data_IF_155392308703
#
_entry.id   IF_155392308703
#
_cell.length_a   1.000
_cell.length_b   1.000
_cell.length_c   1.000
_cell.angle_alpha   90.00
_cell.angle_beta   90.00
_cell.angle_gamma   90.00
#
_symmetry.space_group_name_H-M   'P 1'
#
loop_
_entity.id
_entity.type
_entity.pdbx_description
1 polymer ?
#
# COMPACT_ATOMS: atom_id res chain seq x y z
N UNK A 1 -15.08 12.63 -2.46
CA UNK A 1 -15.25 12.39 -0.99
C UNK A 1 -15.41 13.27 -0.29
N UNK A 2 -14.01 14.79 -0.21
CA UNK A 2 -14.58 16.07 0.67
C UNK A 2 -15.74 16.89 0.58
N UNK A 3 -16.30 17.27 -0.72
CA UNK A 3 -17.25 17.25 -1.13
C UNK A 3 -18.60 16.78 -0.57
N UNK A 4 -18.91 15.41 0.11
CA UNK A 4 -19.51 14.71 -0.05
C UNK A 4 -19.56 15.02 1.30
N UNK A 5 -18.49 15.40 2.23
CA UNK A 5 -18.46 15.93 3.70
C UNK A 5 -19.05 16.93 4.29
N UNK A 6 -19.13 18.30 3.27
CA UNK A 6 -19.76 19.27 3.03
C UNK A 6 -18.27 20.18 2.54
N UNK A 7 -17.24 19.90 1.86
CA UNK A 7 -16.38 20.49 1.43
C UNK A 7 -16.45 21.37 0.63
N UNK A 8 -16.42 22.75 0.43
CA UNK A 8 -16.47 23.17 -1.14
C UNK A 8 -15.41 24.09 -1.98
N UNK A 9 -14.83 23.61 -3.06
CA UNK A 9 -13.97 24.22 -3.32
C UNK A 9 -13.95 25.16 -4.64
N UNK A 10 -13.32 26.83 -4.17
CA UNK A 10 -14.19 27.78 -4.86
C UNK A 10 -12.97 28.08 -5.78
N UNK A 11 -13.62 29.07 -7.01
CA UNK A 11 -12.37 29.53 -7.27
C UNK A 11 -12.54 31.72 -6.99
N UNK A 12 -11.40 32.06 -7.29
CA UNK A 12 -11.12 33.30 -7.49
C UNK A 12 -12.60 34.17 -6.87
N UNK A 13 -14.01 34.10 -7.94
CA UNK A 13 -15.83 34.90 -7.94
C UNK A 13 -15.97 34.01 -6.79
N UNK A 14 -15.46 33.14 -6.16
CA UNK A 14 -16.50 32.28 -5.04
C UNK A 14 -17.26 30.73 -5.73
N UNK A 15 -17.51 30.75 -7.00
CA UNK A 15 -17.75 29.67 -7.52
C UNK A 15 -17.56 28.18 -7.57
N UNK A 16 -18.31 27.23 -7.44
CA UNK A 16 -17.61 25.93 -7.21
C UNK A 16 -16.66 25.77 -8.59
N UNK A 17 -15.34 25.02 -8.31
CA UNK A 17 -14.88 24.49 -9.41
C UNK A 17 -15.25 23.09 -9.68
N UNK A 18 -15.19 22.80 -11.37
CA UNK A 18 -14.96 21.33 -11.62
C UNK A 18 -14.31 20.69 -10.73
N UNK A 19 -15.05 18.88 -11.29
CA UNK A 19 -14.24 18.40 -10.81
C UNK A 19 -13.41 17.71 -11.41
N UNK A 20 -12.32 16.76 -10.91
CA UNK A 20 -11.76 15.90 -11.82
C UNK A 20 -10.39 17.34 -11.76
N UNK A 21 -8.74 16.39 -12.35
CA UNK A 21 -7.47 17.51 -12.35
C UNK A 21 -7.69 18.24 -13.21
N UNK A 22 -8.86 18.62 -14.30
CA UNK A 22 -8.65 19.91 -14.57
C UNK A 22 -9.40 21.08 -13.85
N UNK A 23 -10.01 21.01 -13.05
CA UNK A 23 -10.98 21.92 -11.95
C UNK A 23 -9.38 22.37 -10.88
N UNK A 24 -8.26 21.49 -10.50
CA UNK A 24 -7.13 21.62 -9.40
C UNK A 24 -6.72 23.47 -9.83
N UNK A 25 -6.30 23.51 -10.75
CA UNK A 25 -5.59 25.02 -11.16
C UNK A 25 -6.78 26.01 -10.59
N UNK A 26 -7.66 25.41 -10.71
CA UNK A 26 -8.70 27.17 -10.05
C UNK A 26 -9.19 27.36 -9.24
N UNK A 27 -8.99 26.19 -8.13
CA UNK A 27 -9.25 26.20 -6.50
C UNK A 27 -8.23 27.21 -6.30
N UNK A 28 -8.79 28.21 -5.82
CA UNK A 28 -8.69 29.58 -4.78
C UNK A 28 -8.57 29.58 -3.11
N UNK A 29 -9.70 28.45 -2.89
CA UNK A 29 -10.13 28.68 -1.51
C UNK A 29 -10.82 27.48 -1.22
N UNK A 30 -10.95 26.67 -0.38
CA UNK A 30 -11.56 25.59 0.22
C UNK A 30 -12.17 26.14 1.44
N UNK A 31 -13.74 25.69 1.52
CA UNK A 31 -14.42 26.48 2.22
C UNK A 31 -15.06 25.26 3.24
N UNK A 32 -14.52 25.42 4.94
CA UNK A 32 -15.39 23.78 5.13
C UNK A 32 -15.91 24.43 6.46
N UNK A 33 -16.93 25.22 6.18
CA UNK A 33 -17.67 25.90 7.15
C UNK A 33 -19.24 24.55 7.20
N UNK A 34 -19.07 23.87 6.14
CA UNK A 34 -20.79 23.11 6.37
C UNK A 34 -20.20 21.84 6.23
N UNK A 35 -18.49 21.43 7.04
CA UNK A 35 -18.02 20.19 6.70
C UNK A 35 -18.55 19.48 7.86
N UNK A 36 -18.87 18.23 8.25
CA UNK A 36 -19.81 17.41 8.75
C UNK A 36 -18.29 17.44 9.73
N UNK A 37 -18.75 17.27 11.17
CA UNK A 37 -18.33 17.45 12.25
C UNK A 37 -18.10 15.78 12.71
N UNK A 38 -19.27 14.96 12.50
CA UNK A 38 -19.01 13.87 12.87
C UNK A 38 -17.55 12.86 12.62
N UNK A 39 -16.61 13.66 10.86
CA UNK A 39 -15.96 12.84 10.69
C UNK A 39 -14.89 12.81 11.94
N UNK A 40 -14.68 14.77 12.99
CA UNK A 40 -13.63 14.54 13.55
C UNK A 40 -14.11 13.94 15.06
N UNK A 41 -15.24 13.47 15.39
CA UNK A 41 -14.93 12.45 16.42
C UNK A 41 -15.07 11.07 15.78
N UNK A 42 -14.79 10.75 15.01
CA UNK A 42 -14.74 9.51 14.11
C UNK A 42 -12.75 8.73 13.78
N UNK A 43 -12.82 8.02 14.30
CA UNK A 43 -11.86 7.48 14.39
C UNK A 43 -11.52 6.54 12.46
N UNK A 44 -10.57 7.19 12.05
CA UNK A 44 -10.50 6.58 10.43
C UNK A 44 -9.16 6.35 10.45
N UNK A 45 -9.21 5.07 9.87
CA UNK A 45 -7.71 4.35 9.27
C UNK A 45 -7.53 4.22 8.32
N UNK A 46 -6.64 5.02 7.22
CA UNK A 46 -6.73 4.41 6.27
C UNK A 46 -5.79 3.74 5.67
N UNK A 47 -6.20 2.38 4.83
CA UNK A 47 -5.11 0.91 4.69
C UNK A 47 -4.97 1.46 3.42
N UNK A 48 -3.07 1.24 3.18
CA UNK A 48 -2.22 1.52 1.86
C UNK A 48 -1.11 0.93 1.74
N UNK A 49 -0.83 -0.27 0.82
CA UNK A 49 0.20 -0.94 0.60
C UNK A 49 1.25 0.17 0.13
N UNK A 50 0.98 1.58 -0.63
CA UNK A 50 2.13 2.35 -1.23
C UNK A 50 2.19 3.38 -0.55
N UNK A 51 3.43 3.99 -0.49
CA UNK A 51 4.63 4.54 0.32
C UNK A 51 4.24 6.25 -0.24
N UNK A 52 3.95 6.24 -1.85
CA UNK A 52 3.84 7.33 -2.80
C UNK A 52 3.77 8.53 -1.65
N UNK A 53 4.41 9.59 -1.63
CA UNK A 53 4.10 11.12 -1.53
C UNK A 53 2.57 11.57 -2.78
N UNK A 54 1.96 12.82 -2.60
CA UNK A 54 1.13 13.72 -3.35
C UNK A 54 1.75 13.60 -4.43
N UNK A 55 2.89 14.46 -3.99
CA UNK A 55 3.59 15.03 -5.26
C UNK A 55 4.73 14.80 -5.89
N UNK A 56 5.13 15.33 -6.74
CA UNK A 56 7.10 14.95 -6.93
C UNK A 56 6.94 13.60 -7.75
N UNK A 57 8.37 13.37 -8.19
CA UNK A 57 9.03 12.26 -8.88
C UNK A 57 8.76 11.16 -8.63
N UNK A 58 7.90 10.92 -7.01
CA UNK A 58 7.14 9.55 -6.61
C UNK A 58 6.22 9.73 -6.27
N UNK A 59 5.79 10.86 -6.45
CA UNK A 59 4.07 10.98 -6.21
C UNK A 59 3.24 10.14 -6.86
N UNK A 60 2.03 11.01 -7.11
CA UNK A 60 0.48 10.01 -7.58
C UNK A 60 0.51 10.21 -9.06
N UNK A 61 1.23 11.71 -9.90
CA UNK A 61 0.97 11.64 -10.61
C UNK A 61 1.97 10.91 -11.94
N UNK A 62 3.43 10.98 -11.71
CA UNK A 62 4.72 10.55 -11.97
C UNK A 62 4.34 8.92 -11.91
N UNK A 63 3.89 8.19 -10.84
CA UNK A 63 3.77 6.92 -10.09
C UNK A 63 2.73 6.59 -10.92
N UNK A 64 1.46 6.65 -11.23
CA UNK A 64 0.56 6.33 -11.29
C UNK A 64 -0.10 6.94 -12.86
N UNK A 65 0.05 7.73 -12.78
CA UNK A 65 -0.58 9.04 -14.34
C UNK A 65 -0.62 8.31 -15.81
N UNK A 66 0.55 7.72 -16.03
CA UNK A 66 0.90 7.06 -17.12
C UNK A 66 -0.06 5.69 -17.47
N UNK A 67 -0.08 4.91 -16.55
CA UNK A 67 -1.25 3.74 -16.53
C UNK A 67 -2.63 4.14 -16.57
N UNK A 68 -3.24 5.40 -16.51
CA UNK A 68 -4.31 6.10 -16.31
C UNK A 68 -4.64 6.67 -17.94
N UNK A 69 -3.81 6.68 -18.50
CA UNK A 69 -3.59 7.07 -19.92
C UNK A 69 -3.05 8.95 -19.63
N UNK A 70 -2.71 9.13 -18.81
CA UNK A 70 -2.34 10.38 -18.74
C UNK A 70 -0.59 10.51 -19.37
N UNK A 71 -0.41 11.73 -20.69
CA UNK A 71 0.70 11.40 -21.39
C UNK A 71 1.88 11.94 -20.40
N UNK A 72 3.24 11.62 -21.01
CA UNK A 72 4.65 11.98 -20.04
C UNK A 72 4.93 13.52 -20.19
N UNK A 73 4.71 13.96 -21.45
CA UNK A 73 4.50 15.42 -21.69
C UNK A 73 4.30 16.29 -20.61
N UNK A 74 2.79 15.67 -20.28
CA UNK A 74 2.05 16.58 -19.64
C UNK A 74 2.17 16.45 -17.70
N UNK A 75 2.89 15.34 -17.60
CA UNK A 75 3.26 14.74 -15.97
C UNK A 75 3.30 15.97 -15.39
N UNK A 76 4.53 16.90 -15.51
CA UNK A 76 5.04 18.02 -14.96
C UNK A 76 4.09 18.83 -15.00
N UNK A 77 3.04 19.46 -15.53
CA UNK A 77 1.98 20.09 -15.36
C UNK A 77 0.60 19.62 -14.13
N UNK A 78 0.51 18.19 -14.38
CA UNK A 78 -0.57 17.83 -13.46
C UNK A 78 0.12 17.69 -12.08
N UNK A 79 1.57 17.14 -12.06
CA UNK A 79 1.95 17.43 -10.62
C UNK A 79 2.13 18.71 -9.71
N UNK A 80 2.19 19.98 -10.69
CA UNK A 80 1.99 21.11 -10.44
C UNK A 80 0.89 21.46 -9.85
N UNK A 81 -0.11 21.38 -10.73
CA UNK A 81 -1.68 21.26 -10.43
C UNK A 81 -1.86 19.77 -9.09
N UNK A 82 -1.13 19.07 -8.80
CA UNK A 82 -1.11 18.42 -7.53
C UNK A 82 -0.87 19.41 -6.44
N UNK A 83 0.35 19.93 -6.49
CA UNK A 83 0.82 20.91 -5.68
C UNK A 83 0.23 22.17 -5.19
N UNK A 84 -0.21 22.71 -6.22
CA UNK A 84 -1.27 23.80 -5.84
C UNK A 84 -2.35 23.59 -4.95
N UNK A 85 -3.11 22.30 -5.41
CA UNK A 85 -3.95 21.63 -4.63
C UNK A 85 -3.82 21.24 -3.14
N UNK A 86 -2.94 20.59 -2.78
CA UNK A 86 -2.03 20.07 -1.91
C UNK A 86 -2.01 21.72 -0.77
N UNK A 87 -1.32 22.91 -1.77
CA UNK A 87 -1.25 23.98 -0.97
C UNK A 87 -2.56 24.31 -0.28
N UNK A 88 -3.45 24.79 -0.80
CA UNK A 88 -4.89 25.92 -1.01
C UNK A 88 -5.63 24.43 0.32
N UNK A 89 -5.29 22.98 0.09
CA UNK A 89 -5.94 21.94 0.92
C UNK A 89 -5.56 22.57 2.56
N UNK A 90 -3.92 22.36 2.36
CA UNK A 90 -3.37 22.62 3.54
C UNK A 90 -3.50 24.17 4.62
N UNK A 91 -3.91 25.03 3.58
CA UNK A 91 -4.54 26.39 4.27
C UNK A 91 -5.72 25.95 4.88
N UNK A 92 -6.34 25.50 4.50
CA UNK A 92 -7.94 25.19 4.79
C UNK A 92 -8.11 24.93 6.44
N UNK A 93 -7.17 23.42 6.42
CA UNK A 93 -6.94 22.57 7.33
C UNK A 93 -5.86 22.40 7.88
N UNK A 94 -5.06 23.48 7.72
CA UNK A 94 -3.99 24.17 8.95
C UNK A 94 -2.99 22.72 8.98
N UNK A 95 -2.80 21.56 8.30
CA UNK A 95 -1.68 20.66 8.45
C UNK A 95 -1.56 20.59 6.96
N UNK A 96 0.08 19.74 6.50
CA UNK A 96 0.49 20.13 5.31
C UNK A 96 0.39 18.09 5.47
N UNK A 97 -0.22 17.01 4.77
CA UNK A 97 0.35 15.82 3.97
C UNK A 97 0.76 15.78 3.03
N UNK A 98 1.48 16.66 2.04
CA UNK A 98 1.48 16.42 0.80
C UNK A 98 2.82 15.64 0.63
N UNK A 99 3.24 15.37 1.45
CA UNK A 99 4.91 14.46 1.57
C UNK A 99 4.65 12.99 2.72
N UNK A 100 3.25 12.79 3.15
CA UNK A 100 3.21 11.99 3.93
C UNK A 100 3.20 10.68 3.74
N UNK A 101 3.34 9.92 3.87
CA UNK A 101 3.37 8.51 3.49
C UNK A 101 2.12 7.92 2.91
N UNK A 102 1.56 7.45 1.75
CA UNK A 102 0.42 7.45 1.37
C UNK A 102 -0.16 7.85 0.74
N UNK A 103 0.24 9.38 0.76
CA UNK A 103 -0.77 10.69 0.75
C UNK A 103 -0.91 10.71 -0.80
N UNK A 104 -0.27 10.32 -2.13
CA UNK A 104 -0.07 9.76 -3.25
C UNK A 104 -1.25 8.55 -3.23
N UNK A 105 -1.46 7.78 -2.50
CA UNK A 105 -2.57 6.31 -2.98
C UNK A 105 -3.57 6.62 -3.57
N UNK A 106 -4.37 5.87 -4.82
CA UNK A 106 -5.21 6.09 -5.55
C UNK A 106 -5.67 7.37 -5.91
N UNK A 107 -4.27 7.98 -6.22
CA UNK A 107 -3.99 8.74 -7.08
C UNK A 107 -4.36 10.19 -6.28
N UNK A 108 -4.28 10.30 -4.82
CA UNK A 108 -4.63 11.23 -4.10
C UNK A 108 -5.69 10.96 -2.97
N UNK A 109 -6.68 10.40 -3.54
CA UNK A 109 -7.45 9.91 -2.29
C UNK A 109 -6.77 10.02 -0.03
N UNK A 110 -5.51 9.29 -0.42
CA UNK A 110 -4.72 8.86 0.44
C UNK A 110 -4.63 10.61 1.07
N UNK A 111 -4.24 11.33 0.43
CA UNK A 111 -3.70 12.96 0.61
C UNK A 111 -5.43 13.52 1.12
N UNK A 112 -6.20 13.53 0.61
CA UNK A 112 -7.92 13.63 1.15
C UNK A 112 -8.10 13.01 2.36
N UNK A 113 -8.11 11.60 2.81
CA UNK A 113 -8.33 11.33 4.15
C UNK A 113 -7.70 11.86 4.89
N UNK A 114 -6.11 12.10 4.87
CA UNK A 114 -4.99 12.51 5.87
C UNK A 114 -5.90 13.86 6.46
N UNK A 115 -5.86 15.00 5.39
CA UNK A 115 -6.00 16.05 5.51
C UNK A 115 -7.46 16.29 5.52
N UNK A 116 -8.46 16.21 5.52
CA UNK A 116 -10.00 16.14 5.73
C UNK A 116 -10.65 15.37 6.83
N UNK A 117 -9.90 14.27 7.05
CA UNK A 117 -10.74 13.51 7.75
C UNK A 117 -9.61 13.14 9.05
N UNK A 118 -8.15 13.91 8.94
CA UNK A 118 -7.04 13.20 9.91
C UNK A 118 -7.35 11.80 10.18
N UNK A 119 -7.43 11.14 8.68
CA UNK A 119 -7.02 9.44 8.68
C UNK A 119 -5.57 9.19 8.95
N UNK A 120 -5.54 7.80 9.86
CA UNK A 120 -4.36 7.65 10.30
C UNK A 120 -3.69 6.37 8.93
N UNK A 121 -2.95 6.75 8.42
CA UNK A 121 -2.24 5.91 7.54
C UNK A 121 -1.60 4.61 7.69
N UNK A 122 -2.11 3.17 7.35
CA UNK A 122 -1.56 2.05 7.52
C UNK A 122 -1.29 0.95 7.10
N UNK A 123 -0.15 0.24 6.91
CA UNK A 123 0.17 -0.88 6.42
C UNK A 123 -0.99 -1.81 5.98
N UNK A 124 -1.48 -2.18 5.28
CA UNK A 124 -2.89 -3.04 5.16
C UNK A 124 -2.27 -4.44 6.02
N UNK A 125 -1.21 -4.78 5.73
CA UNK A 125 -0.84 -6.28 6.42
C UNK A 125 -0.95 -6.19 7.65
N UNK A 126 -0.07 -4.94 8.52
CA UNK A 126 -0.13 -4.25 9.33
C UNK A 126 -1.22 -4.87 10.28
N UNK A 127 -2.56 -3.76 9.93
CA UNK A 127 -3.64 -3.66 10.39
C UNK A 127 -3.99 -5.01 10.44
N UNK A 128 -4.27 -6.54 9.55
CA UNK A 128 -4.91 -6.86 9.35
C UNK A 128 -4.23 -8.06 10.41
N UNK A 129 -2.75 -8.38 11.03
CA UNK A 129 -1.82 -8.62 11.69
C UNK A 129 -2.52 -8.58 12.95
N UNK A 130 -2.55 -7.19 13.39
CA UNK A 130 -3.14 -6.80 14.39
C UNK A 130 -4.66 -6.99 15.19
N UNK A 131 -5.53 -6.94 13.81
CA UNK A 131 -7.49 -6.92 13.97
C UNK A 131 -7.02 -9.12 13.92
N UNK A 132 -6.22 -9.81 13.74
CA UNK A 132 -6.33 -11.32 14.24
C UNK A 132 -5.43 -11.09 15.53
N UNK A 133 -5.39 -10.32 16.32
CA UNK A 133 -3.80 -10.98 17.37
C UNK A 133 -2.88 -11.73 16.74
N UNK A 134 -1.92 -11.29 15.47
CA UNK A 134 -1.27 -12.05 15.13
C UNK A 134 -0.23 -12.51 16.07
N UNK A 135 0.72 -11.49 16.92
CA UNK A 135 1.76 -11.84 18.11
C UNK A 135 1.55 -13.13 19.08
N UNK A 136 0.20 -12.73 19.12
CA UNK A 136 -0.34 -13.88 20.79
C UNK A 136 -0.34 -15.38 19.93
N UNK A 137 -0.79 -15.23 18.89
CA UNK A 137 -0.78 -16.43 18.41
C UNK A 137 1.04 -17.15 18.00
N UNK A 138 1.83 -16.36 17.89
CA UNK A 138 2.84 -16.42 17.44
C UNK A 138 4.08 -17.16 18.48
N UNK A 139 2.80 -17.44 20.20
CA UNK A 139 3.54 -17.88 21.18
C UNK A 139 3.23 -19.89 21.05
N UNK A 140 4.71 -20.15 21.36
CA UNK A 140 5.12 -22.03 21.03
C UNK A 140 5.20 -22.16 19.71
N UNK A 141 5.09 -20.78 18.32
CA UNK A 141 5.93 -21.33 17.36
C UNK A 141 6.90 -21.39 17.22
N UNK A 142 7.58 -22.92 16.31
CA UNK A 142 8.86 -22.86 16.38
C UNK A 142 9.07 -22.35 14.66
N UNK A 143 8.27 -22.45 13.44
CA UNK A 143 8.01 -22.24 12.51
C UNK A 143 6.97 -21.19 11.92
N UNK A 144 7.04 -20.33 11.42
CA UNK A 144 6.00 -19.30 10.54
C UNK A 144 5.83 -20.00 8.87
N UNK A 145 5.00 -20.27 8.10
CA UNK A 145 5.03 -20.57 6.73
C UNK A 145 4.08 -19.12 5.99
N UNK A 146 4.68 -18.44 5.38
CA UNK A 146 3.73 -17.75 4.75
C UNK A 146 3.97 -18.15 2.82
N UNK A 147 3.01 -17.21 1.88
CA UNK A 147 3.27 -17.43 0.85
C UNK A 147 2.57 -16.36 -0.06
N UNK A 148 2.64 -16.21 -1.50
CA UNK A 148 2.16 -15.62 -2.76
C UNK A 148 2.11 -16.44 -3.71
N UNK A 149 1.42 -16.08 -4.53
CA UNK A 149 1.90 -16.24 -6.44
C UNK A 149 3.04 -16.15 -7.13
N UNK A 150 3.97 -15.22 -6.68
CA UNK A 150 5.10 -14.86 -7.09
C UNK A 150 5.92 -13.88 -6.48
N UNK A 151 7.22 -14.43 -5.76
CA UNK A 151 7.77 -13.49 -5.02
C UNK A 151 9.09 -12.86 -5.91
N UNK A 152 9.42 -11.84 -5.80
CA UNK A 152 10.38 -10.72 -6.17
C UNK A 152 11.01 -10.02 -5.45
N UNK A 153 11.39 -9.12 -6.13
CA UNK A 153 12.03 -8.07 -4.56
C UNK A 153 11.36 -6.92 -4.44
N UNK A 154 10.26 -6.67 -4.83
CA UNK A 154 9.39 -5.59 -4.88
C UNK A 154 8.08 -6.38 -3.77
N UNK A 155 8.40 -7.50 -3.61
CA UNK A 155 7.70 -8.09 -1.76
C UNK A 155 8.01 -7.72 -0.47
N UNK A 156 9.88 -7.26 -0.74
CA UNK A 156 10.28 -6.53 0.48
C UNK A 156 9.63 -5.25 0.55
N UNK A 157 8.41 -4.48 0.36
CA UNK A 157 8.30 -3.47 0.03
C UNK A 157 6.96 -3.02 1.09
N UNK A 158 6.70 -4.51 1.80
CA UNK A 158 5.56 -4.39 2.58
C UNK A 158 4.32 -4.94 2.46
N UNK A 159 4.82 -6.17 1.36
CA UNK A 159 3.50 -7.51 0.97
C UNK A 159 3.24 -8.29 2.26
N UNK A 160 2.08 -8.93 2.32
CA UNK A 160 1.48 -9.86 3.42
C UNK A 160 2.85 -10.46 3.63
N UNK A 161 3.79 -11.49 3.17
CA UNK A 161 4.86 -12.40 3.55
C UNK A 161 5.75 -11.44 4.55
N UNK A 162 6.31 -10.47 3.63
CA UNK A 162 7.04 -9.44 4.48
C UNK A 162 6.56 -9.26 5.67
N UNK A 163 5.48 -8.61 5.52
CA UNK A 163 4.62 -8.07 7.04
C UNK A 163 4.75 -9.02 7.74
N UNK A 164 4.23 -10.76 7.66
CA UNK A 164 4.54 -11.85 8.61
C UNK A 164 5.77 -12.42 8.85
N UNK A 165 6.72 -12.17 8.47
CA UNK A 165 8.15 -12.42 8.47
C UNK A 165 8.66 -11.82 9.68
N UNK A 166 8.33 -10.25 9.41
CA UNK A 166 8.78 -8.94 10.17
C UNK A 166 7.97 -9.06 11.53
N UNK A 167 6.93 -9.24 11.47
CA UNK A 167 6.17 -9.85 13.11
C UNK A 167 6.87 -11.05 13.77
N UNK A 168 7.10 -12.46 12.77
CA UNK A 168 7.84 -13.54 13.79
C UNK A 168 9.23 -13.25 13.95
N UNK A 169 10.16 -12.65 13.16
CA UNK A 169 11.14 -12.43 13.69
C UNK A 169 11.12 -11.09 14.54
N UNK A 170 10.72 -10.04 15.53
CA UNK A 170 10.61 -10.12 16.13
C UNK A 170 10.32 -10.73 18.16
N UNK A 171 9.89 -12.00 17.79
CA UNK A 171 9.87 -13.26 18.35
C UNK A 171 11.28 -14.05 18.30
N UNK A 172 11.53 -14.02 17.36
CA UNK A 172 12.96 -14.92 16.75
C UNK A 172 12.01 -16.32 16.43
N UNK A 173 11.14 -16.03 15.99
CA UNK A 173 10.83 -17.22 14.98
C UNK A 173 10.74 -17.30 14.04
N UNK A 174 11.66 -17.93 13.12
CA UNK A 174 11.61 -18.23 11.25
C UNK A 174 10.87 -18.01 10.46
N UNK A 175 11.09 -17.84 9.42
CA UNK A 175 9.45 -17.48 8.09
C UNK A 175 10.27 -18.60 7.17
N UNK A 176 9.53 -18.73 6.50
CA UNK A 176 9.98 -19.96 5.20
C UNK A 176 8.18 -19.30 4.20
N UNK A 177 8.84 -19.55 2.86
CA UNK A 177 7.49 -18.77 1.97
C UNK A 177 7.66 -20.21 1.22
N UNK A 178 6.38 -20.59 1.28
CA UNK A 178 5.81 -21.22 -0.14
C UNK A 178 5.47 -20.46 -1.09
N UNK A 179 5.89 -20.50 -1.71
CA UNK A 179 5.71 -19.89 -4.05
C UNK A 179 4.98 -20.51 -4.84
N UNK A 180 4.12 -19.76 -5.57
CA UNK A 180 3.78 -20.18 -6.97
C UNK A 180 5.33 -20.15 -7.58
N UNK A 181 6.38 -18.81 -7.77
CA UNK A 181 7.25 -18.78 -8.23
C UNK A 181 8.17 -17.88 -7.76
N UNK A 182 9.19 -17.42 -8.19
CA UNK A 182 10.19 -16.60 -7.59
C UNK A 182 10.92 -15.83 -8.71
N UNK A 183 11.49 -14.57 -8.98
CA UNK A 183 12.79 -14.14 -9.55
C UNK A 183 14.09 -15.03 -9.11
N UNK A 184 15.21 -14.80 -9.77
CA UNK A 184 16.43 -15.06 -9.07
C UNK A 184 17.13 -14.58 -8.66
N UNK A 185 16.76 -12.65 -8.38
CA UNK A 185 17.23 -12.34 -7.24
C UNK A 185 16.33 -11.79 -6.30
N UNK A 186 16.09 -12.51 -5.08
CA UNK A 186 15.21 -12.38 -4.34
C UNK A 186 15.94 -11.64 -2.47
N UNK A 187 17.35 -11.46 -3.00
CA UNK A 187 18.16 -10.90 -1.83
C UNK A 187 17.52 -9.46 -0.75
N UNK A 188 16.43 -9.19 -1.25
CA UNK A 188 15.89 -8.13 -0.82
C UNK A 188 14.99 -8.64 0.57
N UNK A 189 14.39 -10.25 0.03
CA UNK A 189 13.42 -11.02 0.48
C UNK A 189 14.02 -11.47 2.01
N UNK A 190 15.56 -11.93 1.78
CA UNK A 190 15.80 -12.41 2.72
C UNK A 190 15.91 -11.13 3.75
N UNK A 191 16.57 -10.18 3.41
CA UNK A 191 16.78 -8.95 4.44
C UNK A 191 15.99 -8.56 5.26
N UNK A 192 14.48 -8.55 5.21
CA UNK A 192 13.37 -8.86 5.84
C UNK A 192 12.91 -9.48 6.22
N UNK A 193 13.42 -10.72 6.61
CA UNK A 193 13.54 -11.84 7.91
C UNK A 193 12.65 -13.21 6.91
N UNK A 194 12.61 -13.08 5.51
CA UNK A 194 12.00 -14.61 4.95
C UNK A 194 13.53 -15.55 4.67
N UNK A 195 13.47 -16.42 5.71
CA UNK A 195 14.88 -17.15 5.46
C UNK A 195 14.84 -18.31 4.31
N UNK A 196 13.65 -18.80 3.81
CA UNK A 196 13.92 -19.50 2.53
C UNK A 196 12.68 -19.54 1.68
N UNK A 197 13.03 -19.79 0.71
CA UNK A 197 12.10 -20.04 -0.19
C UNK A 197 11.75 -21.01 -1.07
N UNK A 198 10.26 -21.61 -1.13
CA UNK A 198 10.32 -22.83 -1.78
C UNK A 198 9.48 -22.39 -3.05
N UNK A 199 9.58 -22.46 -3.85
CA UNK A 199 8.78 -22.21 -5.36
C UNK A 199 7.92 -23.75 -5.13
N UNK A 200 6.90 -23.52 -5.89
CA UNK A 200 5.68 -25.20 -5.94
C UNK A 200 5.99 -25.22 -7.03
N UNK A 201 5.40 -24.12 -7.98
CA UNK A 201 5.53 -24.19 -9.51
C UNK A 201 6.92 -25.40 -10.14
N UNK A 202 6.64 -26.33 -11.09
CA UNK A 202 7.67 -27.16 -11.61
C UNK A 202 8.11 -26.25 -12.99
N UNK A 203 9.37 -25.92 -13.32
CA UNK A 203 9.95 -25.37 -14.78
C UNK A 203 9.74 -25.66 -15.78
N UNK A 204 9.19 -25.01 -16.71
CA UNK A 204 8.95 -25.33 -18.03
C UNK A 204 7.49 -25.62 -18.10
N UNK A 205 6.41 -25.57 -17.44
CA UNK A 205 4.89 -25.33 -17.34
C UNK A 205 4.47 -24.46 -17.43
N UNK A 206 3.27 -24.23 -18.65
CA UNK A 206 2.52 -22.85 -18.77
C UNK A 206 1.71 -22.29 -17.55
N UNK A 207 1.29 -21.28 -17.21
CA UNK A 207 0.97 -20.90 -16.07
C UNK A 207 -0.61 -21.37 -15.61
N UNK A 208 -1.19 -22.12 -17.13
CA UNK A 208 -2.62 -22.64 -17.12
C UNK A 208 -2.05 -24.55 -16.33
N UNK A 209 -1.19 -24.65 -16.36
CA UNK A 209 -0.79 -25.82 -16.36
C UNK A 209 -0.49 -26.25 -14.94
N UNK A 210 0.39 -25.06 -14.52
CA UNK A 210 0.51 -25.10 -12.96
C UNK A 210 -0.55 -24.41 -11.89
N UNK A 211 -1.59 -23.79 -12.26
CA UNK A 211 -2.59 -23.21 -11.80
C UNK A 211 -3.91 -24.39 -11.29
N UNK A 212 -3.52 -25.67 -12.25
CA UNK A 212 -4.48 -27.07 -12.48
C UNK A 212 -3.58 -27.60 -11.38
N UNK A 213 -2.70 -27.92 -10.92
CA UNK A 213 -1.95 -28.10 -10.36
C UNK A 213 -1.45 -27.97 -9.23
N UNK A 214 -1.96 -26.64 -8.39
CA UNK A 214 -1.20 -25.86 -7.55
C UNK A 214 -1.50 -26.52 -5.96
N UNK A 215 -2.69 -27.64 -5.43
CA UNK A 215 -2.73 -27.77 -4.41
C UNK A 215 -1.63 -29.08 -4.52
N UNK A 216 -1.66 -29.77 -5.40
CA UNK A 216 -0.63 -31.04 -5.49
C UNK A 216 0.95 -29.96 -5.29
N UNK A 217 1.24 -29.05 -6.06
CA UNK A 217 2.53 -28.55 -6.22
C UNK A 217 2.99 -27.69 -4.59
N UNK A 218 1.94 -27.39 -4.16
CA UNK A 218 2.40 -26.10 -2.69
C UNK A 218 2.31 -27.39 -1.97
N UNK A 219 1.58 -28.66 -1.58
CA UNK A 219 1.19 -29.53 -0.69
C UNK A 219 2.73 -29.90 -0.70
N UNK A 220 3.40 -30.20 -1.69
CA UNK A 220 4.89 -31.02 -2.23
C UNK A 220 6.19 -30.27 -1.60
N UNK A 221 5.35 -28.96 -1.97
CA UNK A 221 6.74 -27.25 -1.57
C UNK A 221 6.50 -27.43 0.13
N UNK A 222 5.55 -27.11 0.61
CA UNK A 222 5.59 -26.91 2.37
C UNK A 222 5.92 -28.27 2.78
N UNK A 223 5.59 -29.35 2.07
CA UNK A 223 6.63 -30.31 2.63
C UNK A 223 8.06 -30.64 3.23
N UNK A 224 8.49 -30.09 1.76
CA UNK A 224 10.13 -29.31 1.49
C UNK A 224 10.29 -28.57 2.56
N UNK A 225 9.79 -27.59 2.96
CA UNK A 225 9.61 -26.23 4.33
C UNK A 225 9.76 -27.17 4.81
N UNK A 226 8.81 -27.89 5.74
CA UNK A 226 9.16 -28.47 6.78
C UNK A 226 9.86 -29.64 7.17
N UNK A 227 10.18 -30.24 6.34
CA UNK A 227 11.59 -31.31 6.19
C UNK A 227 13.05 -30.38 6.41
N UNK A 228 12.83 -29.41 5.32
CA UNK A 228 14.02 -28.17 5.72
C UNK A 228 14.30 -28.21 7.15
N UNK A 229 13.25 -27.74 7.65
CA UNK A 229 13.21 -26.94 9.17
C UNK A 229 13.99 -27.73 9.93
N UNK A 230 12.94 -29.31 9.84
CA UNK A 230 13.28 -30.38 11.04
C UNK A 230 14.29 -31.18 10.47
N UNK A 231 15.20 -31.04 9.68
CA UNK A 231 16.75 -31.23 9.76
C UNK A 231 17.88 -30.17 10.13
N UNK A 232 17.26 -29.42 10.71
CA UNK A 232 18.22 -28.24 11.22
C UNK A 232 18.09 -28.79 12.96
N UNK A 233 17.64 -29.43 13.45
CA UNK A 233 17.37 -29.88 14.67
C UNK A 233 17.50 -31.37 15.27
#
# INVERSE_FOLDING_TARGET
>A
MAEALGALFLDTSGKQVIRGLEGLPYIAHVDMSHFDRRVYDTEIIALSDVNNPLSGKHGAIYTFGPQKGLLFSRLREYDDRMRHYAHTVSAATKDNHALSTGAGAAGGLGFGLLSFCGAAAMSGIQALLDAVHFDEQLQGVNLVITGEGRMDNQTAYGKAPVGVARRAALQGIPTYAVVGSHTEDISKVHEVGIQQVFASAPAGLSLEECMKRTPEDVSTAAERAVRSFIRKF
#
